data_IF_966095394125
#
_entry.id   IF_966095394125
#
_cell.length_a   1.000
_cell.length_b   1.000
_cell.length_c   1.000
_cell.angle_alpha   90.00
_cell.angle_beta   90.00
_cell.angle_gamma   90.00
#
_symmetry.space_group_name_H-M   'P 1'
#
loop_
_entity.id
_entity.type
_entity.pdbx_description
1 polymer ?
#
# COMPACT_ATOMS: atom_id res chain seq x y z
N UNK A 1 34.80 13.49 29.82
CA UNK A 1 33.49 13.00 29.03
C UNK A 1 32.74 13.70 29.11
N UNK A 2 32.18 13.99 30.14
CA UNK A 2 30.94 15.34 30.11
C UNK A 2 30.59 15.96 29.21
N UNK A 3 31.96 17.22 28.75
CA UNK A 3 31.53 18.05 28.07
C UNK A 3 31.36 17.51 26.04
N UNK A 4 31.75 16.60 26.09
CA UNK A 4 31.98 15.49 24.83
C UNK A 4 30.08 15.20 24.64
N UNK A 5 29.69 14.70 25.38
CA UNK A 5 28.36 14.60 25.33
C UNK A 5 27.39 14.80 25.21
N UNK A 6 27.66 15.98 25.79
CA UNK A 6 26.54 17.74 25.98
C UNK A 6 26.65 17.80 24.19
N UNK A 7 27.73 18.37 23.81
CA UNK A 7 28.35 19.15 22.36
C UNK A 7 27.63 17.46 21.55
N UNK A 8 27.40 16.39 21.83
CA UNK A 8 26.88 15.56 20.73
C UNK A 8 25.42 15.51 20.74
N UNK A 9 25.26 15.17 21.94
CA UNK A 9 23.75 15.54 22.21
C UNK A 9 23.18 16.88 21.41
N UNK A 10 23.72 17.99 22.09
CA UNK A 10 23.33 19.56 21.52
C UNK A 10 23.11 19.42 19.49
N UNK A 11 24.08 19.10 19.25
CA UNK A 11 24.17 18.53 17.77
C UNK A 11 23.02 17.70 17.37
N UNK A 12 22.97 17.07 18.11
CA UNK A 12 21.59 15.45 17.22
C UNK A 12 20.39 16.53 17.85
N UNK A 13 20.23 17.51 19.08
CA UNK A 13 18.99 18.02 18.70
C UNK A 13 18.47 18.92 17.81
N UNK A 14 19.64 20.20 17.82
CA UNK A 14 19.76 21.11 16.11
C UNK A 14 19.33 20.10 15.21
N UNK A 15 19.92 18.79 15.10
CA UNK A 15 20.03 18.47 13.47
C UNK A 15 18.37 17.43 13.25
N UNK A 16 18.01 17.24 14.41
CA UNK A 16 16.02 16.77 14.63
C UNK A 16 15.48 17.85 13.96
N UNK A 17 15.59 18.64 15.10
CA UNK A 17 14.42 20.10 14.83
C UNK A 17 14.56 20.72 14.01
N UNK A 18 15.56 20.55 13.21
CA UNK A 18 15.68 21.38 11.85
C UNK A 18 15.17 20.32 10.83
N UNK A 19 15.16 19.06 10.78
CA UNK A 19 14.40 18.23 10.23
C UNK A 19 12.65 18.31 10.38
N UNK A 20 12.79 18.30 11.54
CA UNK A 20 11.09 18.58 12.12
C UNK A 20 10.70 19.57 10.80
N UNK A 21 11.30 20.99 11.32
CA UNK A 21 11.00 22.19 10.88
C UNK A 21 10.92 22.22 9.32
N UNK A 22 12.00 21.77 8.45
CA UNK A 22 11.95 21.58 7.37
C UNK A 22 10.72 20.66 6.90
N UNK A 23 10.73 19.44 7.32
CA UNK A 23 9.51 18.20 7.28
C UNK A 23 7.89 19.29 7.49
N UNK A 24 8.01 19.98 8.15
CA UNK A 24 6.39 20.82 8.88
C UNK A 24 6.22 21.85 7.44
N UNK A 25 7.29 22.76 7.30
CA UNK A 25 7.39 23.13 5.53
C UNK A 25 6.85 22.64 4.76
N UNK A 26 7.42 21.50 4.16
CA UNK A 26 7.06 20.93 3.39
C UNK A 26 5.56 19.99 3.37
N UNK A 27 4.92 19.89 4.63
CA UNK A 27 3.51 19.66 4.40
C UNK A 27 2.65 20.44 4.12
N UNK A 28 3.14 21.96 4.98
CA UNK A 28 2.54 23.29 4.08
C UNK A 28 2.35 23.13 3.15
N UNK A 29 3.49 23.61 2.40
CA UNK A 29 3.32 23.52 0.96
C UNK A 29 2.73 22.15 0.17
N UNK A 30 2.46 21.26 0.86
CA UNK A 30 2.16 20.50 -0.11
C UNK A 30 0.44 20.49 0.27
N UNK A 31 0.19 20.85 0.79
CA UNK A 31 -1.49 21.18 1.46
C UNK A 31 -2.04 22.15 0.33
N UNK A 32 -0.97 23.68 0.11
CA UNK A 32 -1.15 24.73 -0.60
C UNK A 32 -1.04 23.67 -1.93
N UNK A 33 -0.51 23.19 -2.29
CA UNK A 33 -0.51 22.68 -3.82
C UNK A 33 -2.01 21.72 -4.20
N UNK A 34 -2.42 20.68 -3.09
CA UNK A 34 -3.07 20.09 -2.82
C UNK A 34 -4.40 20.51 -3.11
N UNK A 35 -4.43 21.33 -2.48
CA UNK A 35 -5.68 22.67 -2.98
C UNK A 35 -5.79 23.24 -3.94
N UNK A 36 -4.23 24.12 -4.74
CA UNK A 36 -4.47 24.20 -5.78
C UNK A 36 -4.89 23.52 -6.72
N UNK A 37 -4.28 22.24 -6.75
CA UNK A 37 -4.68 21.13 -8.11
C UNK A 37 -6.16 20.85 -8.07
N UNK A 38 -6.55 20.61 -6.75
CA UNK A 38 -8.19 19.98 -6.58
C UNK A 38 -8.98 21.12 -7.17
N UNK A 39 -8.85 22.69 -7.50
CA UNK A 39 -9.69 23.48 -7.25
C UNK A 39 -9.05 24.03 -9.19
N UNK A 40 -8.98 23.30 -10.05
CA UNK A 40 -8.62 23.52 -11.03
C UNK A 40 -10.39 23.03 -11.48
N UNK A 41 -10.88 23.80 -12.57
CA UNK A 41 -11.79 23.41 -13.65
C UNK A 41 -12.23 22.29 -13.76
N UNK A 42 -11.63 21.12 -14.23
CA UNK A 42 -11.73 20.36 -14.42
C UNK A 42 -12.17 19.18 -13.22
N UNK A 43 -11.04 19.26 -12.05
CA UNK A 43 -11.63 18.53 -10.70
C UNK A 43 -12.47 19.41 -9.83
N UNK A 44 -13.53 20.82 -9.68
CA UNK A 44 -13.84 21.48 -9.28
C UNK A 44 -15.07 20.43 -8.97
N UNK A 45 -15.22 20.44 -7.42
CA UNK A 45 -16.07 20.05 -6.75
C UNK A 45 -17.58 20.82 -6.64
N UNK A 46 -18.61 20.70 -5.85
CA UNK A 46 -19.57 21.25 -5.10
C UNK A 46 -19.29 21.66 -4.08
N UNK A 47 -19.65 23.04 -3.85
CA UNK A 47 -19.09 24.17 -2.54
C UNK A 47 -19.59 23.59 -1.36
N UNK A 48 -19.42 22.60 -1.30
CA UNK A 48 -20.22 21.85 0.15
C UNK A 48 -19.02 21.21 0.40
N UNK A 49 -18.82 20.44 -0.51
CA UNK A 49 -17.28 18.77 -0.78
C UNK A 49 -16.31 19.97 -0.54
N UNK A 50 -15.96 21.48 -0.95
CA UNK A 50 -14.73 21.90 -0.90
C UNK A 50 -14.34 22.15 0.30
N UNK A 51 -15.84 23.06 0.84
CA UNK A 51 -16.06 23.42 2.72
C UNK A 51 -15.12 22.29 3.28
N UNK A 52 -15.80 20.60 3.11
CA UNK A 52 -15.35 19.66 3.89
C UNK A 52 -13.91 19.08 4.06
N UNK A 53 -13.16 19.37 2.66
CA UNK A 53 -11.64 19.27 2.15
C UNK A 53 -10.79 20.45 2.83
N UNK A 54 -11.45 21.58 3.07
CA UNK A 54 -10.52 23.02 3.22
C UNK A 54 -10.57 22.35 5.11
N UNK A 55 -11.61 22.24 5.75
CA UNK A 55 -11.83 22.14 7.41
C UNK A 55 -10.71 20.38 7.30
N UNK A 56 -10.93 19.64 6.66
CA UNK A 56 -10.15 18.25 7.26
C UNK A 56 -8.42 18.56 6.79
N UNK A 57 -7.90 19.50 6.04
CA UNK A 57 -6.65 19.97 5.38
C UNK A 57 -6.34 20.55 6.90
N UNK A 58 -7.21 21.88 7.34
CA UNK A 58 -6.56 22.78 7.72
C UNK A 58 -6.41 21.96 9.60
N UNK A 59 -7.66 20.74 9.49
CA UNK A 59 -7.92 20.36 11.15
C UNK A 59 -5.82 18.91 10.76
N UNK A 60 -5.57 18.55 9.84
CA UNK A 60 -4.78 17.58 9.39
C UNK A 60 -3.76 18.28 9.89
N UNK A 61 -3.40 19.76 9.11
CA UNK A 61 -2.39 20.51 9.70
C UNK A 61 -1.86 20.70 11.06
N UNK A 62 -3.08 21.49 11.67
CA UNK A 62 -2.91 21.81 12.88
C UNK A 62 -2.55 20.39 14.03
N UNK A 63 -2.78 19.37 13.78
CA UNK A 63 -2.69 18.20 14.46
C UNK A 63 -1.22 17.41 14.47
N UNK A 64 -0.66 17.51 13.22
CA UNK A 64 0.69 17.43 12.98
C UNK A 64 1.54 18.54 13.37
N UNK A 65 1.27 19.74 12.99
CA UNK A 65 1.63 21.32 14.08
C UNK A 65 2.06 20.43 15.21
N UNK A 66 1.07 20.11 16.37
CA UNK A 66 1.21 19.79 17.29
C UNK A 66 1.94 19.05 17.82
N UNK A 67 1.90 17.68 16.91
CA UNK A 67 2.56 16.77 17.32
C UNK A 67 4.28 17.36 16.66
N UNK A 68 4.40 17.95 15.85
CA UNK A 68 5.58 18.22 15.60
C UNK A 68 6.73 19.19 16.85
N UNK A 69 5.57 20.00 17.62
CA UNK A 69 6.16 20.69 18.48
C UNK A 69 6.57 19.71 19.71
N UNK A 70 5.23 18.93 19.71
CA UNK A 70 5.82 17.93 20.78
C UNK A 70 6.69 17.02 20.82
N UNK A 71 7.14 16.69 19.47
CA UNK A 71 8.75 15.78 19.00
C UNK A 71 9.68 16.70 19.27
N UNK A 72 9.62 18.03 19.16
CA UNK A 72 10.64 18.62 19.33
C UNK A 72 11.33 18.77 20.93
N UNK A 73 10.67 18.37 21.92
CA UNK A 73 11.41 17.91 23.40
C UNK A 73 11.54 16.71 23.82
N UNK A 74 11.53 15.73 22.23
CA UNK A 74 12.41 14.84 22.66
C UNK A 74 12.18 13.44 23.79
N UNK A 75 10.95 13.28 23.99
CA UNK A 75 10.40 12.16 24.95
C UNK A 75 9.97 10.79 24.10
N UNK A 76 10.36 9.83 24.22
CA UNK A 76 10.37 8.70 23.72
C UNK A 76 8.02 8.42 23.28
N UNK A 77 7.51 8.93 24.44
CA UNK A 77 6.28 8.85 23.96
C UNK A 77 5.54 9.81 22.94
N UNK A 78 6.29 10.99 22.75
CA UNK A 78 5.78 11.65 21.13
C UNK A 78 5.94 10.87 20.05
N UNK A 79 7.13 10.10 19.64
CA UNK A 79 7.44 9.18 19.02
C UNK A 79 6.31 7.89 18.75
N UNK A 80 5.63 6.91 19.86
CA UNK A 80 4.64 6.78 20.03
C UNK A 80 3.13 7.33 19.78
N UNK A 81 2.98 8.56 19.67
CA UNK A 81 1.94 9.37 19.37
C UNK A 81 2.01 9.84 18.40
N UNK A 82 3.08 10.00 17.71
CA UNK A 82 3.03 10.03 15.86
C UNK A 82 2.94 9.04 15.08
N UNK A 83 2.98 7.82 15.87
CA UNK A 83 2.64 6.85 14.86
C UNK A 83 1.08 6.55 15.45
N UNK A 84 0.22 7.15 16.27
CA UNK A 84 -1.44 6.79 16.64
C UNK A 84 -1.74 7.95 15.77
N UNK A 85 -1.34 8.82 15.70
CA UNK A 85 -1.76 10.17 14.66
C UNK A 85 -1.69 9.71 13.18
N UNK A 86 -0.49 8.81 13.17
CA UNK A 86 -0.57 8.57 11.60
C UNK A 86 -1.82 7.46 10.96
N UNK A 87 -1.67 6.62 12.14
CA UNK A 87 -2.74 5.50 11.75
C UNK A 87 -4.00 6.36 12.12
N UNK A 88 -5.05 7.16 12.52
CA UNK A 88 -5.72 8.46 12.43
C UNK A 88 -5.69 8.60 10.86
N UNK A 89 -4.62 9.30 10.43
CA UNK A 89 -4.28 9.86 9.27
C UNK A 89 -5.11 9.00 8.08
N UNK A 90 -4.83 7.21 8.18
CA UNK A 90 -4.56 6.40 7.91
C UNK A 90 -6.50 6.00 7.85
N UNK A 91 -7.27 5.89 8.67
CA UNK A 91 -8.45 6.13 9.07
C UNK A 91 -9.41 7.25 8.04
N UNK A 92 -8.69 8.13 8.12
CA UNK A 92 -9.13 9.48 7.21
C UNK A 92 -9.57 9.36 5.64
N UNK A 93 -8.59 8.80 5.06
CA UNK A 93 -9.17 7.50 3.41
C UNK A 93 -10.35 7.22 3.06
N UNK A 94 -11.26 6.71 4.53
CA UNK A 94 -12.58 6.97 4.38
C UNK A 94 -13.34 7.81 3.77
N UNK A 95 -12.95 9.30 4.18
CA UNK A 95 -13.85 10.43 3.82
C UNK A 95 -13.96 10.10 2.10
N UNK A 96 -12.61 10.54 1.30
CA UNK A 96 -13.05 10.57 -0.39
C UNK A 96 -13.65 9.28 -0.72
N UNK A 97 -13.21 7.99 -0.04
CA UNK A 97 -14.09 6.59 -0.45
C UNK A 97 -15.23 7.06 -0.34
N UNK A 98 -16.11 7.14 0.70
CA UNK A 98 -17.46 7.76 0.77
C UNK A 98 -18.00 8.25 -0.02
N UNK A 99 -17.46 9.51 -0.23
CA UNK A 99 -17.93 10.86 -1.23
C UNK A 99 -17.95 9.73 -2.98
N UNK A 100 -16.63 9.21 -2.93
CA UNK A 100 -16.52 8.66 -4.51
C UNK A 100 -17.70 7.10 -4.81
N UNK A 101 -18.18 6.77 -3.47
CA UNK A 101 -19.01 5.98 -3.56
C UNK A 101 -20.64 6.69 -3.59
N UNK A 102 -20.79 7.87 -3.19
CA UNK A 102 -22.06 8.46 -3.29
C UNK A 102 -22.30 9.24 -4.80
N UNK A 103 -20.71 10.23 -5.37
CA UNK A 103 -21.17 10.86 -5.88
C UNK A 103 -19.97 10.35 -7.72
N UNK A 104 -20.68 10.05 -8.70
CA UNK A 104 -19.59 9.39 -9.86
C UNK A 104 -19.17 10.70 -10.40
N UNK A 105 -19.85 11.33 -10.90
CA UNK A 105 -19.51 12.59 -11.54
C UNK A 105 -18.20 13.59 -10.98
N UNK A 106 -18.34 13.24 -9.81
CA UNK A 106 -16.52 13.73 -9.80
C UNK A 106 -15.81 12.67 -9.18
N UNK A 107 -16.11 11.63 -9.72
CA UNK A 107 -14.92 10.25 -9.53
C UNK A 107 -13.60 10.78 -9.80
N UNK A 108 -13.18 11.54 -10.60
CA UNK A 108 -11.55 11.82 -10.94
C UNK A 108 -10.96 12.78 -9.91
N UNK A 109 -12.04 13.46 -9.28
CA UNK A 109 -11.59 14.42 -8.10
C UNK A 109 -11.06 13.32 -6.68
N UNK A 110 -12.32 12.57 -6.70
CA UNK A 110 -12.11 11.88 -5.38
C UNK A 110 -10.90 10.85 -5.65
N UNK A 111 -10.37 10.15 -6.71
CA UNK A 111 -9.24 10.14 -7.05
C UNK A 111 -7.97 10.72 -6.99
N UNK A 112 -8.19 11.98 -7.23
CA UNK A 112 -7.02 12.73 -7.63
C UNK A 112 -6.75 13.05 -5.76
N UNK A 113 -7.75 13.17 -4.82
CA UNK A 113 -7.84 13.60 -3.74
C UNK A 113 -7.36 11.99 -2.61
N UNK A 114 -7.51 10.73 -3.13
CA UNK A 114 -7.06 9.80 -2.71
C UNK A 114 -5.23 9.55 -3.07
N UNK A 115 -4.55 10.03 -4.23
CA UNK A 115 -3.37 10.47 -4.87
C UNK A 115 -2.78 10.98 -3.95
N UNK A 116 -3.40 12.07 -3.60
CA UNK A 116 -2.67 13.22 -2.93
C UNK A 116 -2.33 12.80 -1.57
N UNK A 117 -3.31 12.13 -0.97
CA UNK A 117 -3.31 11.20 0.28
C UNK A 117 -2.38 10.10 0.77
N UNK A 118 -2.16 9.49 -0.64
CA UNK A 118 -1.05 8.47 -0.69
C UNK A 118 0.22 8.63 -0.46
N UNK A 119 0.60 10.10 -1.56
CA UNK A 119 1.95 10.76 -1.19
C UNK A 119 2.35 11.65 -0.13
N UNK A 120 1.34 11.96 0.63
CA UNK A 120 1.83 12.55 1.63
C UNK A 120 1.96 11.34 2.83
N UNK A 121 1.29 10.18 2.73
CA UNK A 121 1.30 9.00 3.92
C UNK A 121 2.95 8.95 3.69
N UNK A 122 3.33 8.74 2.41
CA UNK A 122 4.31 7.86 1.82
C UNK A 122 5.26 8.58 2.91
N UNK A 123 5.12 10.08 2.02
CA UNK A 123 5.96 11.28 3.11
C UNK A 123 6.51 10.98 4.78
N UNK A 124 5.12 11.03 5.14
CA UNK A 124 5.04 10.97 6.99
C UNK A 124 5.86 9.60 7.29
N UNK A 125 5.51 8.31 6.77
CA UNK A 125 6.12 7.17 7.37
C UNK A 125 8.01 7.34 6.73
N UNK A 126 8.14 8.15 5.71
CA UNK A 126 9.70 8.27 5.77
C UNK A 126 10.31 8.86 6.89
N UNK A 127 9.53 10.30 7.00
CA UNK A 127 9.62 11.00 8.35
C UNK A 127 9.55 9.98 10.16
N UNK A 128 8.70 9.25 9.86
CA UNK A 128 8.70 8.10 10.75
C UNK A 128 9.73 7.20 11.01
N UNK A 129 10.12 6.88 9.90
CA UNK A 129 11.41 6.00 10.04
C UNK A 129 12.67 6.84 10.19
N UNK A 130 12.63 7.48 10.07
CA UNK A 130 13.86 8.35 10.33
C UNK A 130 14.19 8.48 11.52
N UNK A 131 12.71 9.19 12.28
CA UNK A 131 12.65 9.31 13.79
C UNK A 131 12.89 8.05 14.41
N UNK A 132 12.55 6.93 13.97
CA UNK A 132 13.01 5.62 14.87
C UNK A 132 14.26 5.00 14.72
N UNK A 133 15.17 5.19 13.05
CA UNK A 133 16.09 4.26 13.17
C UNK A 133 17.21 5.28 13.01
N UNK A 134 17.23 6.68 12.76
CA UNK A 134 18.21 7.40 12.24
C UNK A 134 19.26 7.47 13.97
N UNK A 135 20.35 7.23 13.97
CA UNK A 135 21.55 7.29 14.78
C UNK A 135 21.17 9.05 15.55
N UNK A 136 21.13 10.29 15.16
CA UNK A 136 20.62 11.57 15.73
C UNK A 136 19.46 11.67 16.40
N UNK A 137 18.78 10.45 15.53
CA UNK A 137 17.09 10.58 16.83
C UNK A 137 17.02 9.74 17.38
N UNK A 138 17.93 8.51 18.00
CA UNK A 138 18.19 7.71 19.21
C UNK A 138 19.01 8.34 19.53
N UNK A 139 19.85 8.95 19.66
CA UNK A 139 20.79 10.21 20.43
C UNK A 139 19.65 11.17 21.33
N UNK A 140 18.49 11.60 20.64
CA UNK A 140 17.95 12.86 20.77
C UNK A 140 16.53 12.12 22.02
N UNK A 141 16.18 10.71 21.76
CA UNK A 141 14.74 10.49 22.12
C UNK A 141 15.26 9.11 22.78
N UNK A 142 16.11 8.78 22.60
CA UNK A 142 16.34 7.72 23.63
C UNK A 142 17.50 7.61 24.58
N UNK A 143 18.46 8.90 24.47
CA UNK A 143 19.42 8.98 25.44
C UNK A 143 20.79 7.98 25.18
N UNK A 144 20.31 7.08 24.51
CA UNK A 144 21.38 6.01 24.57
C UNK A 144 22.38 6.66 23.34
N UNK A 145 23.66 7.02 23.98
CA UNK A 145 25.10 6.95 23.29
C UNK A 145 25.74 5.49 23.03
N UNK A 146 25.26 4.75 21.95
CA UNK A 146 25.87 3.50 21.99
C UNK A 146 27.62 4.46 21.14
N UNK A 147 28.59 4.65 22.10
CA UNK A 147 30.29 5.08 21.86
C UNK A 147 30.07 3.68 21.16
N UNK A 148 29.89 3.00 20.05
CA UNK A 148 31.05 2.05 19.17
C UNK A 148 32.40 2.66 19.42
N UNK A 149 33.28 1.75 19.88
CA UNK A 149 34.57 2.36 19.73
C UNK A 149 35.30 2.32 18.05
N UNK A 150 34.51 2.15 16.89
CA UNK A 150 34.73 1.52 15.93
C UNK A 150 34.96 3.32 15.12
N UNK A 151 34.67 4.32 15.69
CA UNK A 151 34.51 6.15 15.41
C UNK A 151 35.63 6.28 15.81
N UNK A 152 37.04 5.44 15.91
CA UNK A 152 38.30 6.65 15.46
C UNK A 152 39.35 5.77 14.79
N UNK A 153 38.34 5.07 13.91
CA UNK A 153 39.23 4.52 12.48
C UNK A 153 38.81 5.34 11.23
N UNK A 154 38.34 6.19 10.91
CA UNK A 154 37.93 7.77 9.80
C UNK A 154 38.89 8.18 9.69
N UNK A 155 40.50 7.75 10.26
CA UNK A 155 41.46 8.27 9.35
C UNK A 155 42.86 7.46 9.58
N UNK A 156 42.63 6.88 8.44
CA UNK A 156 44.23 6.39 7.75
C UNK A 156 43.81 5.79 6.76
N UNK A 157 44.45 5.63 5.37
CA UNK A 157 44.25 4.80 4.28
C UNK A 157 45.31 3.28 4.48
N UNK A 158 44.86 2.63 3.99
CA UNK A 158 45.17 1.60 3.46
C UNK A 158 44.81 0.00 3.03
N UNK A 159 44.88 -0.42 2.19
CA UNK A 159 44.22 -1.76 1.72
C UNK A 159 45.19 -2.83 1.56
N UNK A 160 45.09 -3.94 2.86
CA UNK A 160 45.82 -5.05 2.74
C UNK A 160 45.12 -6.19 2.57
N UNK A 161 45.28 -6.22 1.12
CA UNK A 161 45.67 -7.77 0.31
C UNK A 161 45.58 -9.08 1.18
N UNK A 162 45.30 -9.10 1.11
CA UNK A 162 45.44 -11.15 2.19
C UNK A 162 45.05 -12.09 1.21
N UNK A 163 46.02 -12.36 0.60
CA UNK A 163 46.11 -13.15 -0.23
C UNK A 163 45.72 -15.14 0.60
N UNK A 164 44.47 -15.43 -0.08
CA UNK A 164 44.20 -16.96 0.46
C UNK A 164 44.77 -18.16 0.21
N UNK A 165 45.72 -18.86 0.19
CA UNK A 165 46.03 -19.98 -0.66
C UNK A 165 44.76 -21.26 -0.84
N UNK A 166 44.78 -21.62 -1.96
CA UNK A 166 43.59 -22.38 -2.15
C UNK A 166 44.49 -23.80 -1.91
N UNK A 167 44.14 -24.69 -1.03
CA UNK A 167 44.71 -25.96 -1.40
C UNK A 167 44.22 -26.78 -2.26
N UNK A 168 44.70 -27.18 -3.53
CA UNK A 168 43.90 -28.42 -4.93
C UNK A 168 44.23 -29.63 -4.03
N UNK A 169 43.54 -30.06 -4.06
CA UNK A 169 43.23 -31.98 -4.41
C UNK A 169 42.47 -32.46 -5.08
N UNK A 170 43.14 -33.96 -5.72
CA UNK A 170 42.40 -34.20 -7.18
C UNK A 170 41.43 -35.12 -6.95
N UNK A 171 40.72 -34.70 -8.53
CA UNK A 171 40.33 -35.30 -9.65
C UNK A 171 39.95 -37.18 -9.36
N UNK A 172 38.68 -37.40 -9.54
CA UNK A 172 38.14 -38.28 -10.42
C UNK A 172 36.56 -38.55 -10.52
N UNK A 173 36.40 -38.83 -11.51
CA UNK A 173 35.19 -39.14 -12.46
C UNK A 173 35.12 -40.45 -13.48
N UNK A 174 33.83 -40.81 -14.00
CA UNK A 174 33.07 -41.68 -12.82
C UNK A 174 33.38 -43.34 -13.48
N UNK A 175 32.55 -44.27 -12.82
CA UNK A 175 32.16 -45.75 -13.51
C UNK A 175 30.54 -45.49 -13.64
N UNK A 176 29.77 -45.79 -15.24
CA UNK A 176 28.27 -46.03 -15.22
C UNK A 176 28.16 -47.08 -15.01
N UNK A 177 26.48 -47.04 -13.94
CA UNK A 177 25.72 -47.74 -13.80
C UNK A 177 24.85 -48.04 -14.21
N UNK A 178 24.18 -49.26 -15.35
CA UNK A 178 22.99 -48.90 -16.37
C UNK A 178 21.58 -49.30 -15.24
N UNK A 179 21.17 -48.58 -15.25
CA UNK A 179 20.13 -48.67 -14.49
C UNK A 179 18.51 -48.86 -15.74
N UNK A 180 17.77 -49.60 -16.06
CA UNK A 180 16.71 -49.55 -16.56
C UNK A 180 15.71 -49.44 -15.36
N UNK A 181 15.07 -48.03 -15.90
CA UNK A 181 13.88 -47.61 -15.10
C UNK A 181 12.62 -47.58 -15.94
N UNK A 182 12.06 -48.49 -15.86
CA UNK A 182 10.44 -48.41 -16.34
C UNK A 182 9.78 -46.85 -16.78
N UNK A 183 9.34 -46.94 -18.55
CA UNK A 183 8.67 -45.90 -18.70
C UNK A 183 7.34 -45.85 -18.18
N UNK A 184 7.23 -44.82 -16.42
CA UNK A 184 5.72 -44.26 -16.00
C UNK A 184 5.79 -43.00 -16.83
N UNK A 185 4.14 -43.45 -17.26
CA UNK A 185 3.86 -41.79 -18.22
C UNK A 185 3.89 -41.09 -17.24
N UNK A 186 4.71 -40.28 -17.89
CA UNK A 186 4.72 -38.79 -17.05
C UNK A 186 3.54 -38.05 -17.31
N UNK A 187 2.79 -37.80 -16.33
CA UNK A 187 1.76 -36.82 -16.40
C UNK A 187 2.02 -35.79 -16.35
N UNK A 188 1.92 -35.16 -17.45
CA UNK A 188 2.67 -33.83 -17.54
C UNK A 188 2.61 -32.37 -17.11
N UNK A 189 3.76 -32.40 -16.20
CA UNK A 189 3.95 -31.30 -15.01
C UNK A 189 3.36 -30.18 -15.68
N UNK A 190 2.60 -29.77 -15.36
CA UNK A 190 2.42 -28.61 -16.23
C UNK A 190 3.70 -27.62 -15.55
N UNK A 191 4.54 -26.83 -16.16
CA UNK A 191 5.77 -26.16 -15.34
C UNK A 191 4.93 -25.10 -14.89
N UNK A 192 5.46 -25.03 -13.56
CA UNK A 192 4.58 -23.83 -12.77
C UNK A 192 4.51 -22.51 -13.40
N UNK A 193 3.74 -21.88 -13.72
CA UNK A 193 3.66 -20.16 -14.34
C UNK A 193 4.82 -19.49 -13.66
N UNK A 194 5.66 -18.36 -14.40
CA UNK A 194 6.10 -17.34 -14.24
C UNK A 194 5.26 -16.42 -13.79
N UNK A 195 6.27 -15.80 -13.40
CA UNK A 195 5.21 -14.45 -12.71
C UNK A 195 4.55 -13.32 -13.75
N UNK A 196 5.47 -13.50 -14.64
CA UNK A 196 4.78 -12.53 -15.74
C UNK A 196 3.55 -12.82 -16.08
N UNK A 197 3.29 -14.35 -15.97
CA UNK A 197 2.21 -14.98 -17.02
C UNK A 197 0.74 -14.97 -16.22
N UNK A 198 1.67 -15.06 -14.30
CA UNK A 198 0.29 -14.74 -13.56
C UNK A 198 0.16 -13.14 -13.71
N UNK A 199 0.92 -12.27 -14.01
CA UNK A 199 0.75 -10.74 -14.10
C UNK A 199 -0.17 -10.34 -15.13
N UNK A 200 -0.26 -11.12 -16.22
CA UNK A 200 -1.12 -11.14 -17.39
C UNK A 200 -2.47 -11.59 -16.81
N UNK A 201 -2.34 -12.88 -16.64
CA UNK A 201 -4.12 -13.67 -16.10
C UNK A 201 -4.71 -12.86 -14.97
N UNK A 202 -4.03 -11.91 -14.05
CA UNK A 202 -4.25 -11.32 -13.08
C UNK A 202 -4.90 -9.84 -13.70
N UNK A 203 -4.07 -9.13 -15.02
CA UNK A 203 -4.56 -8.11 -15.23
C UNK A 203 -5.78 -8.12 -16.30
N UNK A 204 -5.93 -9.36 -16.95
CA UNK A 204 -7.20 -9.30 -17.74
C UNK A 204 -8.38 -10.25 -16.74
N UNK A 205 -8.05 -11.00 -15.70
CA UNK A 205 -9.27 -11.21 -15.00
C UNK A 205 -9.90 -9.95 -14.07
N UNK A 206 -8.20 -8.18 -14.00
CA UNK A 206 -9.21 -7.63 -12.83
C UNK A 206 -10.23 -6.53 -14.16
N UNK A 207 -9.38 -6.22 -15.29
CA UNK A 207 -9.79 -5.49 -16.49
C UNK A 207 -11.02 -5.97 -17.12
N UNK A 208 -10.81 -7.39 -17.10
CA UNK A 208 -12.30 -7.58 -17.45
C UNK A 208 -13.47 -7.55 -16.90
N UNK A 209 -12.95 -7.64 -15.06
CA UNK A 209 -14.00 -7.90 -14.31
C UNK A 209 -14.80 -6.64 -14.38
N UNK A 210 -14.27 -5.27 -14.35
CA UNK A 210 -14.24 -3.81 -14.98
C UNK A 210 -15.66 -3.56 -15.50
N UNK A 211 -15.71 -4.28 -16.91
CA UNK A 211 -16.56 -4.57 -17.66
C UNK A 211 -18.01 -5.92 -17.72
N UNK A 212 -17.01 -6.41 -17.53
CA UNK A 212 -18.24 -8.06 -17.78
C UNK A 212 -19.07 -7.72 -16.24
N UNK A 213 -19.45 -7.39 -15.21
CA UNK A 213 -20.18 -7.25 -13.67
C UNK A 213 -20.66 -6.35 -14.17
N UNK A 214 -20.47 -4.83 -14.40
CA UNK A 214 -21.25 -4.08 -14.50
C UNK A 214 -22.39 -4.16 -15.42
N UNK A 215 -21.98 -5.23 -17.20
CA UNK A 215 -23.06 -5.38 -18.35
C UNK A 215 -23.74 -6.49 -17.42
N UNK A 216 -23.65 -7.12 -16.55
CA UNK A 216 -24.29 -8.58 -16.70
C UNK A 216 -25.12 -7.85 -15.23
N UNK A 217 -25.34 -6.79 -14.59
CA UNK A 217 -25.62 -6.05 -13.79
C UNK A 217 -26.93 -5.60 -14.78
N UNK A 218 -26.42 -4.88 -15.20
CA UNK A 218 -27.38 -3.99 -16.44
C UNK A 218 -28.12 -5.41 -17.55
N UNK A 219 -28.05 -6.15 -18.04
CA UNK A 219 -28.38 -7.29 -18.77
C UNK A 219 -29.39 -8.22 -17.30
N UNK A 220 -28.87 -8.12 -16.82
CA UNK A 220 -29.88 -9.32 -15.24
C UNK A 220 -30.56 -7.49 -15.03
N UNK A 221 -31.00 -6.48 -15.05
CA UNK A 221 -31.48 -5.53 -14.00
C UNK A 221 -32.96 -6.23 -13.42
N UNK A 222 -33.61 -6.88 -14.05
CA UNK A 222 -35.00 -6.69 -13.95
C UNK A 222 -34.93 -7.95 -12.76
N UNK A 223 -33.42 -8.41 -11.85
CA UNK A 223 -33.81 -9.22 -11.02
C UNK A 223 -32.85 -8.06 -10.00
N UNK A 224 -32.34 -7.13 -10.21
CA UNK A 224 -31.86 -6.11 -9.37
C UNK A 224 -32.74 -5.16 -9.01
N UNK A 225 -33.85 -5.06 -9.35
CA UNK A 225 -34.73 -4.16 -9.21
C UNK A 225 -35.63 -3.79 -8.05
N UNK A 226 -35.62 -2.70 -7.66
CA UNK A 226 -36.59 -2.12 -6.59
C UNK A 226 -38.10 -2.90 -6.31
N UNK A 227 -38.43 -2.69 -5.34
CA UNK A 227 -39.96 -2.96 -5.19
C UNK A 227 -40.89 -2.14 -6.15
N UNK A 228 -40.73 -0.92 -6.26
CA UNK A 228 -41.22 0.13 -7.09
C UNK A 228 -40.89 -0.01 -8.97
N UNK A 229 -39.73 -0.86 -8.91
CA UNK A 229 -38.98 -1.16 -10.61
C UNK A 229 -38.69 0.20 -11.10
N UNK A 230 -38.76 1.29 -10.10
CA UNK A 230 -38.63 2.34 -11.03
C UNK A 230 -36.83 2.10 -11.23
N UNK A 231 -36.50 1.91 -9.37
CA UNK A 231 -34.27 1.52 -9.98
C UNK A 231 -33.62 0.64 -9.80
N UNK A 232 -32.96 0.24 -10.07
CA UNK A 232 -32.16 -0.89 -10.73
C UNK A 232 -30.80 -0.66 -9.52
N UNK A 233 -31.38 -1.96 -9.11
CA UNK A 233 -29.99 -1.71 -7.77
C UNK A 233 -28.46 -1.76 -8.22
N UNK A 234 -27.68 -1.32 -7.58
CA UNK A 234 -26.30 -1.10 -7.68
C UNK A 234 -25.21 -1.88 -8.77
N UNK A 235 -26.50 -1.58 -9.92
CA UNK A 235 -24.96 -1.09 -11.44
C UNK A 235 -24.08 -0.07 -10.88
N UNK A 236 -24.13 1.06 -10.31
CA UNK A 236 -23.09 1.94 -10.10
C UNK A 236 -22.25 1.78 -8.81
N UNK A 237 -23.01 0.77 -7.76
CA UNK A 237 -21.71 0.47 -6.70
C UNK A 237 -21.04 -0.99 -7.46
N UNK A 238 -21.64 -2.05 -8.27
CA UNK A 238 -21.22 -2.96 -8.63
C UNK A 238 -19.53 -2.54 -9.89
N UNK A 239 -19.75 -1.16 -10.25
CA UNK A 239 -19.22 -0.76 -11.24
C UNK A 239 -17.76 0.31 -10.12
N UNK A 240 -18.32 0.64 -9.21
CA UNK A 240 -17.22 1.06 -8.26
C UNK A 240 -16.43 0.20 -7.61
N UNK A 241 -17.04 -0.84 -7.06
CA UNK A 241 -16.34 -2.03 -6.54
C UNK A 241 -15.06 -1.89 -7.57
N UNK A 242 -15.40 -2.50 -8.84
CA UNK A 242 -14.86 -2.82 -9.98
C UNK A 242 -13.54 -1.84 -10.38
N UNK A 243 -13.83 -0.77 -10.10
CA UNK A 243 -12.58 0.56 -10.49
C UNK A 243 -11.87 0.18 -9.30
N UNK A 244 -12.43 0.07 -7.69
CA UNK A 244 -11.83 0.33 -6.72
C UNK A 244 -10.41 -1.12 -6.43
N UNK A 245 -11.08 -2.10 -7.01
CA UNK A 245 -10.12 -3.30 -6.92
C UNK A 245 -9.45 -3.13 -8.36
N UNK A 246 -9.76 -2.20 -9.16
CA UNK A 246 -8.63 -2.15 -10.73
C UNK A 246 -7.29 -1.11 -9.81
N UNK A 247 -7.83 -0.21 -9.16
CA UNK A 247 -6.93 0.78 -8.70
C UNK A 247 -5.89 -0.24 -7.47
N UNK A 248 -6.30 -0.94 -6.95
CA UNK A 248 -5.77 -1.96 -5.94
C UNK A 248 -4.94 -2.89 -6.05
N UNK A 249 -5.47 -3.40 -7.42
CA UNK A 249 -4.17 -4.11 -7.98
C UNK A 249 -3.88 -3.87 -9.39
N UNK A 250 -3.74 -2.99 -9.83
CA UNK A 250 -2.70 -2.69 -10.72
C UNK A 250 -1.24 -2.59 -10.52
N UNK A 251 -1.07 -2.15 -9.20
CA UNK A 251 0.75 -1.82 -8.67
C UNK A 251 1.04 -3.31 -8.88
N UNK A 252 0.26 -4.19 -7.61
CA UNK A 252 1.01 -5.60 -7.62
C UNK A 252 0.76 -6.28 -9.53
N UNK A 253 0.07 -6.04 -10.36
CA UNK A 253 0.17 -6.54 -11.56
C UNK A 253 1.61 -5.82 -12.16
N UNK A 254 1.87 -4.74 -12.31
CA UNK A 254 3.03 -4.58 -12.65
C UNK A 254 4.68 -5.02 -12.09
N UNK A 255 4.39 -5.16 -10.46
CA UNK A 255 5.72 -5.98 -9.71
C UNK A 255 5.20 -7.76 -10.50
N UNK A 256 4.82 -8.20 -10.54
CA UNK A 256 4.26 -9.65 -10.94
C UNK A 256 5.49 -9.59 -12.74
N UNK A 257 4.49 -8.33 -13.15
CA UNK A 257 5.25 -8.92 -14.33
C UNK A 257 6.82 -8.26 -14.86
N UNK A 258 7.27 -7.33 -14.11
CA UNK A 258 9.21 -7.52 -13.88
C UNK A 258 9.66 -8.01 -12.93
N UNK A 259 8.80 -9.09 -12.46
CA UNK A 259 9.79 -10.32 -11.19
C UNK A 259 10.19 -9.75 -10.21
N UNK A 260 9.82 -9.18 -9.74
CA UNK A 260 10.25 -7.96 -8.71
C UNK A 260 10.36 -8.84 -7.22
N UNK A 261 11.34 -8.57 -6.37
CA UNK A 261 11.82 -9.44 -5.45
C UNK A 261 10.07 -9.74 -4.39
N UNK A 262 9.68 -8.65 -4.04
CA UNK A 262 8.73 -8.18 -3.35
C UNK A 262 7.48 -8.30 -3.81
N UNK A 263 7.34 -9.39 -4.92
CA UNK A 263 5.85 -9.21 -5.75
C UNK A 263 5.33 -9.58 -5.07
N UNK A 264 5.48 -10.46 -4.46
CA UNK A 264 4.29 -11.36 -3.38
C UNK A 264 3.91 -10.92 -2.19
N UNK A 265 4.79 -10.53 -1.86
CA UNK A 265 4.68 -9.31 -0.14
C UNK A 265 3.19 -8.32 -0.65
N UNK A 266 4.07 -7.40 -2.26
CA UNK A 266 2.87 -6.45 -2.64
C UNK A 266 1.25 -7.01 -2.77
N UNK A 267 1.78 -8.16 -3.47
CA UNK A 267 0.49 -8.77 -3.65
C UNK A 267 -0.44 -9.54 -2.59
N UNK A 268 0.28 -9.72 -1.03
CA UNK A 268 -0.29 -10.01 0.32
C UNK A 268 -0.69 -8.65 0.61
N UNK A 269 0.11 -7.23 0.95
CA UNK A 269 -0.58 -5.89 0.80
C UNK A 269 -1.90 -6.06 0.26
N UNK A 270 -1.99 -6.25 -1.06
CA UNK A 270 -3.03 -5.58 -1.57
C UNK A 270 -4.76 -6.59 -1.53
N UNK A 271 -4.22 -7.59 -1.25
CA UNK A 271 -5.31 -8.81 -0.82
C UNK A 271 -6.12 -7.78 0.39
N UNK A 272 -5.06 -7.70 1.58
CA UNK A 272 -5.33 -7.10 2.75
C UNK A 272 -5.97 -5.66 2.23
N UNK A 273 -5.82 -5.01 1.56
CA UNK A 273 -5.87 -3.61 1.18
C UNK A 273 -8.03 -4.01 0.64
N UNK A 274 -7.67 -5.08 -0.13
CA UNK A 274 -9.25 -5.39 -1.17
C UNK A 274 -10.70 -5.58 0.34
N UNK A 275 -9.98 -6.76 1.60
CA UNK A 275 -10.62 -6.14 2.62
C UNK A 275 -11.13 -5.22 3.42
N UNK A 276 -9.98 -4.36 3.04
CA UNK A 276 -10.62 -3.07 3.84
C UNK A 276 -11.51 -2.44 2.83
N UNK A 277 -11.59 -2.35 1.59
CA UNK A 277 -12.27 -1.73 0.54
C UNK A 277 -14.05 -2.66 0.83
N UNK A 278 -14.01 -3.95 0.78
CA UNK A 278 -15.47 -4.46 1.76
C UNK A 278 -15.77 -3.89 2.79
N UNK A 279 -14.83 -3.82 3.80
CA UNK A 279 -15.32 -3.35 5.70
C UNK A 279 -15.70 -1.60 4.87
N UNK A 280 -15.41 -0.80 4.27
CA UNK A 280 -15.30 0.19 3.95
C UNK A 280 -16.72 0.18 3.15
N UNK A 281 -17.00 -0.40 2.32
CA UNK A 281 -18.35 -0.74 1.23
C UNK A 281 -19.57 -1.22 2.58
N UNK A 282 -19.32 -1.57 3.48
CA UNK A 282 -20.01 -2.49 4.30
C UNK A 282 -21.63 -1.49 4.88
N UNK A 283 -20.57 -0.15 5.04
CA UNK A 283 -21.61 0.94 6.02
C UNK A 283 -22.55 1.36 4.70
N UNK A 284 -22.27 1.22 3.84
CA UNK A 284 -23.27 1.57 2.26
C UNK A 284 -24.33 0.59 2.04
N UNK A 285 -23.87 -0.34 1.99
CA UNK A 285 -24.43 -2.08 1.69
C UNK A 285 -25.54 -2.25 2.91
N UNK A 286 -25.15 -1.85 4.01
CA UNK A 286 -25.91 -2.09 5.33
C UNK A 286 -27.08 -1.21 5.08
N UNK A 287 -27.26 -0.06 5.01
CA UNK A 287 -27.88 1.17 5.15
C UNK A 287 -28.99 0.93 3.92
N UNK A 288 -28.93 0.37 2.64
CA UNK A 288 -29.74 0.03 2.01
C UNK A 288 -30.55 -1.03 2.71
N UNK A 289 -30.51 -1.86 3.80
CA UNK A 289 -31.68 -2.82 4.09
C UNK A 289 -32.11 -2.72 5.27
N UNK A 290 -31.74 -1.47 6.34
CA UNK A 290 -32.32 -1.01 7.58
C UNK A 290 -32.63 -0.05 7.37
N UNK A 291 -32.98 0.80 6.28
CA UNK A 291 -34.26 2.27 6.36
C UNK A 291 -35.43 1.07 6.83
N UNK A 292 -36.12 2.39 7.27
CA UNK A 292 -37.36 2.32 7.63
C UNK A 292 -38.40 1.42 6.68
N UNK A 293 -37.88 2.00 5.62
CA UNK A 293 -38.70 1.46 3.81
C UNK A 293 -38.01 0.92 3.61
N UNK A 294 -37.45 -0.58 3.50
CA UNK A 294 -36.44 -1.47 2.38
C UNK A 294 -36.87 -1.01 0.90
N UNK A 295 -35.93 0.01 0.32
CA UNK A 295 -36.42 0.50 -1.12
C UNK A 295 -36.23 -1.20 -2.26
N UNK A 296 -35.42 -1.74 -1.61
CA UNK A 296 -34.98 -3.19 -2.59
C UNK A 296 -35.36 -4.46 -1.83
N UNK A 297 -35.96 -5.93 -2.37
CA UNK A 297 -35.90 -7.02 -2.04
C UNK A 297 -35.45 -7.85 -1.38
N UNK A 298 -35.10 -8.45 -0.56
CA UNK A 298 -33.41 -9.29 0.19
C UNK A 298 -33.17 -10.04 -1.00
N UNK A 299 -33.82 -10.46 -2.33
CA UNK A 299 -33.32 -11.25 -3.24
C UNK A 299 -32.04 -10.61 -4.26
N UNK A 300 -31.98 -9.32 -4.09
CA UNK A 300 -31.58 -7.82 -4.71
C UNK A 300 -29.97 -8.09 -3.94
N UNK A 301 -29.91 -8.18 -2.35
CA UNK A 301 -28.66 -8.41 -1.73
C UNK A 301 -28.21 -9.53 -1.52
N UNK A 302 -28.52 -10.94 -1.51
CA UNK A 302 -28.34 -11.89 -1.95
C UNK A 302 -27.81 -12.55 -3.91
N UNK A 303 -28.22 -11.86 -4.64
CA UNK A 303 -27.70 -11.85 -5.75
C UNK A 303 -26.43 -11.19 -5.38
N UNK A 304 -26.71 -9.97 -5.27
CA UNK A 304 -25.35 -8.95 -5.15
C UNK A 304 -24.26 -9.34 -4.42
N UNK A 305 -24.35 -9.96 -3.32
CA UNK A 305 -23.26 -10.91 -2.52
C UNK A 305 -22.62 -12.06 -3.09
N UNK A 306 -23.68 -12.88 -4.41
CA UNK A 306 -22.95 -13.78 -5.02
C UNK A 306 -22.18 -13.51 -5.93
N UNK A 307 -22.54 -12.48 -6.77
CA UNK A 307 -22.02 -11.46 -8.32
C UNK A 307 -20.49 -11.40 -7.68
N UNK A 308 -20.27 -10.87 -6.49
CA UNK A 308 -19.04 -10.01 -5.71
C UNK A 308 -18.14 -11.19 -5.06
N UNK A 309 -19.18 -12.09 -4.59
CA UNK A 309 -18.10 -13.47 -4.72
C UNK A 309 -17.66 -14.55 -5.80
N UNK A 310 -18.34 -14.13 -6.87
CA UNK A 310 -17.97 -14.98 -8.41
C UNK A 310 -16.58 -13.81 -8.90
N UNK A 311 -16.94 -12.48 -8.66
CA UNK A 311 -16.03 -11.38 -8.91
C UNK A 311 -14.77 -11.68 -7.80
N UNK A 312 -14.80 -12.04 -6.72
CA UNK A 312 -13.16 -12.07 -6.02
C UNK A 312 -13.07 -13.89 -6.27
N UNK A 313 -14.24 -14.88 -6.48
CA UNK A 313 -13.32 -16.05 -6.75
C UNK A 313 -12.48 -16.26 -8.22
N UNK A 314 -12.75 -15.27 -9.49
CA UNK A 314 -11.83 -15.38 -10.57
C UNK A 314 -10.64 -14.42 -10.05
N UNK A 315 -10.36 -13.54 -9.34
CA UNK A 315 -9.72 -12.95 -8.95
C UNK A 315 -8.83 -13.48 -8.05
N UNK A 316 -8.70 -14.75 -6.78
CA UNK A 316 -8.17 -15.67 -6.46
C UNK A 316 -7.77 -16.70 -7.62
N UNK A 317 -8.68 -17.38 -8.22
CA UNK A 317 -8.37 -18.32 -9.37
C UNK A 317 -6.95 -17.97 -10.30
N UNK A 318 -6.99 -16.13 -10.43
CA UNK A 318 -5.84 -15.94 -11.24
C UNK A 318 -4.29 -15.58 -10.16
N UNK A 319 -4.92 -15.35 -9.35
CA UNK A 319 -3.98 -15.74 -7.60
C UNK A 319 -2.88 -17.10 -7.51
N UNK A 320 -3.34 -18.02 -8.00
CA UNK A 320 -4.01 -19.83 -7.35
C UNK A 320 -1.76 -19.85 -7.58
N UNK A 321 -1.83 -19.52 -9.03
CA UNK A 321 -0.16 -20.29 -9.75
C UNK A 321 0.76 -19.65 -8.40
N UNK A 322 0.73 -18.08 -8.47
CA UNK A 322 1.43 -17.30 -7.43
C UNK A 322 2.01 -18.50 -6.31
N UNK A 323 0.99 -19.33 -5.58
CA UNK A 323 1.65 -20.16 -4.23
C UNK A 323 2.55 -20.84 -4.65
N UNK A 324 2.31 -21.48 -5.58
CA UNK A 324 3.81 -22.58 -5.95
C UNK A 324 4.70 -22.16 -6.56
N UNK A 325 4.63 -20.88 -7.03
CA UNK A 325 6.07 -19.99 -7.86
C UNK A 325 7.01 -19.57 -6.48
N UNK A 326 8.56 -20.34 -6.98
CA UNK A 326 9.41 -19.75 -5.65
C UNK A 326 9.89 -18.09 -5.67
N UNK A 327 10.18 -17.89 -4.99
CA UNK A 327 9.82 -16.60 -4.80
C UNK A 327 11.91 -16.31 -5.24
N UNK A 328 12.02 -15.27 -6.48
CA UNK A 328 13.28 -15.37 -6.78
C UNK A 328 14.11 -14.95 -5.82
N UNK A 329 15.00 -15.66 -5.61
CA UNK A 329 16.41 -15.34 -4.71
C UNK A 329 16.93 -13.95 -4.66
N UNK A 330 16.66 -12.95 -3.53
CA UNK A 330 17.47 -11.86 -3.33
C UNK A 330 19.19 -12.32 -3.27
N UNK A 331 19.62 -12.02 -4.84
CA UNK A 331 20.92 -12.00 -4.75
C UNK A 331 21.56 -10.55 -4.51
N UNK A 332 22.27 -11.21 -3.33
CA UNK A 332 22.84 -9.71 -2.52
C UNK A 332 23.95 -9.55 -2.87
N UNK A 333 24.00 -8.21 -3.78
CA UNK A 333 24.51 -7.22 -4.34
C UNK A 333 26.36 -7.55 -3.89
N UNK A 334 26.31 -7.86 -3.39
CA UNK A 334 27.51 -8.17 -2.15
C UNK A 334 28.90 -8.61 -2.44
N UNK A 335 28.43 -9.76 -3.77
CA UNK A 335 29.41 -10.53 -4.22
C UNK A 335 29.90 -9.74 -5.88
N UNK A 336 29.23 -8.89 -6.11
CA UNK A 336 30.08 -8.26 -7.29
C UNK A 336 30.66 -6.77 -7.35
N UNK A 337 32.21 -7.08 -6.41
CA UNK A 337 33.33 -6.36 -6.62
C UNK A 337 34.23 -6.07 -5.61
#
# INVERSE_FOLDING_TARGET
MYDQDQIIYKKAKNRVITRLIISWILLCLYFIGAFSVLNLDFLKTTNNLNTVIIVLAISQLCLYGFIFLLLSFGKKIFRILYWLVFILTLCLFYVPIQFAMQDMAHILTYASMLGFMLIKTMFLVQLGSYLKHNKWSRIFFDLTIDVYEDEMEDTIEQPVIRVKQVKKKPVRQPEPEYIYEEEEEEAEEKEPYTQPQVSIRLGIGIYASLMVFPILIQIFSNYFASYDLQTVFATQDMFMLCIFTALVWTVPVFYLYYDHPYAKRIVLICAILEVFCILFYAPKFIGYYVDKDPEYPLRVFILFILVDAIRYGILFYCLKPLLHIESPTHIDEDDEN
#
